data_IF_404362093027
#
_entry.id   IF_404362093027
#
_cell.length_a   1.000
_cell.length_b   1.000
_cell.length_c   1.000
_cell.angle_alpha   90.00
_cell.angle_beta   90.00
_cell.angle_gamma   90.00
#
_symmetry.space_group_name_H-M   'P 1'
#
loop_
_entity.id
_entity.type
_entity.pdbx_description
1 polymer ?
#
# COMPACT_ATOMS: atom_id res chain seq x y z
N UNK A 1 -20.62 -2.10 -1.23
CA UNK A 1 -19.33 -1.70 -0.48
C UNK A 1 -18.74 -3.01 0.06
N UNK A 2 -18.22 -3.58 -1.39
CA UNK A 2 -17.42 -4.90 -1.29
C UNK A 2 -16.84 -5.13 -2.69
N UNK A 3 -15.17 -4.68 -2.71
CA UNK A 3 -14.68 -4.28 -4.20
C UNK A 3 -13.05 -5.20 -3.36
N UNK A 4 -13.58 -6.64 -3.07
CA UNK A 4 -11.83 -7.78 -3.11
C UNK A 4 -12.71 -8.73 -4.10
N UNK A 5 -12.76 -8.46 -5.00
CA UNK A 5 -12.87 -9.80 -5.99
C UNK A 5 -11.35 -10.41 -7.01
N UNK A 6 -10.75 -9.56 -6.08
CA UNK A 6 -9.26 -10.04 -6.54
C UNK A 6 -8.03 -9.99 -5.61
N UNK A 7 -7.50 -10.90 -5.19
CA UNK A 7 -6.58 -11.30 -4.31
C UNK A 7 -5.16 -10.20 -3.98
N UNK A 8 -5.08 -9.49 -2.94
CA UNK A 8 -4.27 -8.38 -2.56
C UNK A 8 -2.85 -8.07 -3.74
N UNK A 9 -3.48 -7.56 -4.42
CA UNK A 9 -2.71 -7.34 -5.89
C UNK A 9 -1.29 -6.54 -5.76
N UNK A 10 -0.73 -6.64 -5.81
CA UNK A 10 0.92 -5.81 -5.59
C UNK A 10 1.19 -4.95 -6.76
N UNK A 11 0.32 -5.69 -7.69
CA UNK A 11 0.38 -4.28 -9.36
C UNK A 11 -0.20 -3.12 -9.21
N UNK A 12 -1.42 -3.35 -8.39
CA UNK A 12 -2.14 -2.41 -8.34
C UNK A 12 -1.74 -1.35 -6.65
N UNK A 13 -0.77 -1.72 -5.86
CA UNK A 13 -0.26 -1.46 -5.07
C UNK A 13 0.57 -0.23 -5.69
N UNK A 14 1.34 -1.21 -6.57
CA UNK A 14 2.67 -0.46 -7.24
C UNK A 14 2.28 1.00 -7.91
N UNK A 15 1.21 1.04 -8.46
CA UNK A 15 0.21 2.03 -9.40
C UNK A 15 0.10 2.89 -8.68
N UNK A 16 -0.69 2.89 -7.52
CA UNK A 16 -1.08 3.79 -6.71
C UNK A 16 0.20 4.48 -5.95
N UNK A 17 1.16 3.73 -5.46
CA UNK A 17 2.36 4.38 -5.22
C UNK A 17 2.95 5.30 -5.77
N UNK A 18 2.95 4.45 -6.90
CA UNK A 18 3.66 5.59 -8.14
C UNK A 18 2.68 7.35 -8.20
N UNK A 19 1.49 7.36 -8.46
CA UNK A 19 0.63 7.67 -8.85
C UNK A 19 0.27 9.42 -7.33
N UNK A 20 0.72 8.39 -6.35
CA UNK A 20 0.62 9.19 -5.02
C UNK A 20 1.81 9.73 -4.99
N UNK A 21 3.21 9.25 -5.10
CA UNK A 21 4.45 10.21 -5.13
C UNK A 21 4.40 10.92 -5.67
N UNK A 22 4.20 10.77 -7.07
CA UNK A 22 4.00 11.80 -8.43
C UNK A 22 3.07 12.81 -7.60
N UNK A 23 2.21 12.74 -6.84
CA UNK A 23 1.04 14.00 -6.57
C UNK A 23 1.73 15.01 -4.66
N UNK A 24 2.71 13.58 -4.42
CA UNK A 24 3.69 14.55 -3.33
C UNK A 24 4.61 15.02 -3.98
N UNK A 25 5.36 14.58 -4.83
CA UNK A 25 6.52 15.83 -5.62
C UNK A 25 5.91 16.75 -6.30
N UNK A 26 4.62 16.99 -6.96
CA UNK A 26 3.89 17.98 -7.38
C UNK A 26 3.68 19.11 -6.43
N UNK A 27 3.17 18.95 -4.96
CA UNK A 27 2.86 19.98 -3.96
C UNK A 27 4.29 20.08 -3.33
N UNK A 28 5.34 19.43 -3.48
CA UNK A 28 6.30 19.90 -3.10
C UNK A 28 7.24 19.43 -1.89
N UNK A 29 6.61 17.99 -1.80
CA UNK A 29 7.01 17.34 -0.62
C UNK A 29 8.01 16.16 -1.15
N UNK A 30 8.88 15.59 -0.40
CA UNK A 30 9.54 14.67 -0.51
C UNK A 30 9.13 13.14 -0.25
N UNK A 31 8.43 12.67 -1.32
CA UNK A 31 7.79 10.96 -1.21
C UNK A 31 8.56 9.86 -0.96
N UNK A 32 10.42 10.29 -0.50
CA UNK A 32 10.82 9.23 -0.21
C UNK A 32 10.73 9.29 1.63
N UNK A 33 9.98 10.35 1.83
CA UNK A 33 10.06 10.77 3.88
C UNK A 33 8.61 10.06 3.77
N UNK A 34 8.16 9.13 2.97
CA UNK A 34 6.35 8.82 3.26
C UNK A 34 6.26 7.13 3.16
N UNK A 35 6.07 6.77 4.40
CA UNK A 35 5.83 5.47 3.84
C UNK A 35 4.39 5.09 3.51
N UNK A 36 4.71 3.91 3.12
CA UNK A 36 3.39 3.35 1.66
C UNK A 36 3.11 1.99 2.13
N UNK A 37 1.97 1.96 3.32
CA UNK A 37 1.29 0.74 3.76
C UNK A 37 0.09 0.25 3.46
N UNK A 38 -0.17 -0.86 2.51
CA UNK A 38 -1.33 -1.39 2.11
C UNK A 38 -2.00 -2.11 3.45
N UNK A 39 -3.44 -1.67 3.66
CA UNK A 39 -4.32 -2.01 4.81
C UNK A 39 -5.52 -2.64 4.49
N UNK A 40 -6.19 -3.33 5.21
CA UNK A 40 -7.77 -3.39 4.81
C UNK A 40 -8.24 -3.41 6.29
N UNK A 41 -9.24 -1.94 6.44
CA UNK A 41 -9.77 -1.77 7.62
C UNK A 41 -11.02 -3.33 7.88
N UNK A 42 -11.35 -3.61 6.80
CA UNK A 42 -12.04 -5.13 6.68
C UNK A 42 -12.04 -6.15 7.66
N UNK A 43 -10.72 -6.56 7.43
CA UNK A 43 -10.17 -7.57 8.03
C UNK A 43 -8.75 -7.44 8.75
N UNK A 44 -8.81 -5.90 9.14
CA UNK A 44 -7.94 -5.55 10.76
C UNK A 44 -6.29 -6.10 9.90
N UNK A 45 -6.33 -5.76 8.86
CA UNK A 45 -4.38 -6.62 8.27
C UNK A 45 -3.53 -5.34 8.03
N UNK A 46 -2.68 -5.13 8.47
CA UNK A 46 -1.64 -4.56 8.49
C UNK A 46 -1.75 -3.12 9.40
N UNK A 47 -2.94 -2.99 10.71
CA UNK A 47 -2.95 -2.02 11.01
C UNK A 47 -2.38 -1.94 12.53
N UNK A 48 -2.22 -3.23 13.20
CA UNK A 48 -1.64 -3.68 14.15
C UNK A 48 -0.42 -4.56 14.11
N UNK A 49 -0.86 -5.50 13.27
CA UNK A 49 -0.03 -6.88 13.02
C UNK A 49 0.56 -6.60 11.63
N UNK A 50 1.55 -7.47 10.86
CA UNK A 50 1.68 -7.85 9.78
C UNK A 50 0.71 -8.75 9.19
N UNK A 51 0.25 -8.76 7.95
CA UNK A 51 -1.19 -9.72 7.56
C UNK A 51 -0.40 -10.84 6.93
N UNK A 52 -0.32 -11.89 6.73
CA UNK A 52 -0.63 -13.39 6.54
C UNK A 52 -0.58 -13.67 4.84
N UNK A 53 -1.86 -12.34 4.77
CA UNK A 53 -1.74 -12.50 3.04
C UNK A 53 -1.18 -11.42 1.79
N UNK A 54 -0.40 -10.55 2.50
CA UNK A 54 0.40 -9.73 1.51
C UNK A 54 1.89 -9.81 1.95
N UNK A 55 2.29 -11.24 2.00
CA UNK A 55 3.51 -11.83 2.38
C UNK A 55 4.64 -11.29 1.26
N UNK A 56 4.51 -10.73 -0.29
CA UNK A 56 4.81 -9.95 -0.99
C UNK A 56 5.81 -9.13 -0.28
N UNK A 57 5.22 -8.06 1.04
CA UNK A 57 5.51 -6.69 1.48
C UNK A 57 6.32 -7.06 2.50
N UNK A 58 6.75 -7.85 2.46
CA UNK A 58 7.73 -8.39 3.97
C UNK A 58 9.37 -8.49 3.17
N UNK A 59 9.63 -8.25 1.78
CA UNK A 59 10.69 -8.19 0.79
C UNK A 59 11.37 -6.85 1.00
N UNK A 60 10.79 -6.22 1.23
CA UNK A 60 11.51 -4.53 1.14
C UNK A 60 13.03 -5.07 2.47
N UNK A 61 14.11 -4.55 1.46
CA UNK A 61 15.42 -4.02 2.30
C UNK A 61 15.19 -3.22 3.28
#
# INVERSE_FOLDING_TARGET
MGSTELPYIQKRYKEIVKEVSTYIKKIGCDPNTVAFMPISGWNDENMLEPSANMLWMGSHP
#
